data_IF_183055257634
#
_entry.id   IF_183055257634
#
_cell.length_a   1.000
_cell.length_b   1.000
_cell.length_c   1.000
_cell.angle_alpha   90.00
_cell.angle_beta   90.00
_cell.angle_gamma   90.00
#
_symmetry.space_group_name_H-M   'P 1'
#
loop_
_entity.id
_entity.type
_entity.pdbx_description
1 polymer ?
#
# COMPACT_ATOMS: atom_id res chain seq x y z
N UNK A 1 34.76 23.17 -56.89
CA UNK A 1 34.74 23.79 -55.42
C UNK A 1 33.99 23.06 -54.92
N UNK A 2 34.26 22.53 -53.77
CA UNK A 2 33.36 21.51 -53.20
C UNK A 2 33.67 22.37 -51.77
N UNK A 3 32.92 23.36 -50.82
CA UNK A 3 33.02 23.45 -49.37
C UNK A 3 32.47 22.82 -48.44
N UNK A 4 32.99 22.02 -47.59
CA UNK A 4 32.46 21.07 -46.34
C UNK A 4 31.07 21.68 -45.57
N UNK A 5 30.40 21.27 -44.91
CA UNK A 5 29.43 21.95 -43.64
C UNK A 5 29.20 20.52 -43.10
N UNK A 6 29.54 20.23 -42.32
CA UNK A 6 29.22 19.04 -41.19
C UNK A 6 30.17 18.71 -39.88
N UNK A 7 29.78 20.32 -39.20
CA UNK A 7 30.71 20.22 -37.73
C UNK A 7 30.07 20.88 -36.54
N UNK A 8 28.82 21.21 -36.72
CA UNK A 8 27.98 21.89 -35.92
C UNK A 8 27.18 21.06 -35.28
N UNK A 9 26.39 19.97 -35.44
CA UNK A 9 25.62 18.95 -34.24
C UNK A 9 26.47 18.63 -33.36
N UNK A 10 27.16 17.59 -33.39
CA UNK A 10 28.21 16.66 -32.49
C UNK A 10 28.35 17.33 -30.96
N UNK A 11 28.80 18.89 -30.93
CA UNK A 11 29.23 18.99 -29.79
C UNK A 11 28.09 19.96 -28.55
N UNK A 12 27.06 20.18 -29.46
CA UNK A 12 26.05 20.72 -28.82
C UNK A 12 25.31 19.66 -28.15
N UNK A 13 24.95 18.41 -28.26
CA UNK A 13 24.30 16.83 -27.97
C UNK A 13 25.57 16.68 -26.48
N UNK A 14 26.37 16.41 -27.04
CA UNK A 14 27.84 15.93 -25.65
C UNK A 14 27.41 16.92 -24.68
N UNK A 15 27.53 18.61 -25.25
CA UNK A 15 27.73 19.46 -23.63
C UNK A 15 26.27 19.27 -22.83
N UNK A 16 25.18 19.47 -23.66
CA UNK A 16 23.95 18.67 -22.78
C UNK A 16 24.00 18.06 -21.94
N UNK A 17 24.20 16.50 -22.46
CA UNK A 17 23.92 15.42 -21.78
C UNK A 17 24.92 15.46 -20.68
N UNK A 18 26.31 16.05 -20.73
CA UNK A 18 27.36 16.22 -19.61
C UNK A 18 26.75 17.20 -18.64
N UNK A 19 26.22 18.00 -18.96
CA UNK A 19 25.54 19.45 -18.30
C UNK A 19 24.47 18.21 -16.87
N UNK A 20 23.46 18.12 -17.62
CA UNK A 20 22.69 16.93 -17.01
C UNK A 20 22.96 15.77 -16.22
N UNK A 21 24.19 15.22 -16.70
CA UNK A 21 24.75 14.05 -15.56
C UNK A 21 25.26 14.83 -14.68
N UNK A 22 25.89 15.83 -15.21
CA UNK A 22 26.79 16.52 -13.49
C UNK A 22 25.58 17.10 -12.55
N UNK A 23 24.75 18.05 -13.20
CA UNK A 23 23.15 18.07 -12.32
C UNK A 23 22.88 17.12 -11.55
N UNK A 24 22.27 16.02 -12.31
CA UNK A 24 21.55 14.64 -11.23
C UNK A 24 22.69 13.75 -10.54
N UNK A 25 24.03 14.11 -11.08
CA UNK A 25 25.15 13.51 -9.61
C UNK A 25 25.13 14.65 -8.92
N UNK A 26 25.42 16.10 -8.85
CA UNK A 26 25.04 16.94 -7.78
C UNK A 26 24.14 16.84 -7.29
N UNK A 27 22.96 16.92 -7.91
CA UNK A 27 21.70 16.76 -6.88
C UNK A 27 21.49 15.14 -6.19
N UNK A 28 22.25 14.18 -6.72
CA UNK A 28 21.94 12.76 -6.10
C UNK A 28 22.72 13.20 -4.70
N UNK A 29 24.25 13.87 -5.00
CA UNK A 29 25.12 13.62 -3.69
C UNK A 29 24.18 14.66 -2.57
N UNK A 30 23.85 16.01 -3.03
CA UNK A 30 23.55 16.38 -2.44
C UNK A 30 22.27 16.33 -0.87
N UNK A 31 21.58 15.47 -1.74
CA UNK A 31 20.63 15.03 -1.26
C UNK A 31 20.57 13.42 -0.70
N UNK A 32 22.11 13.18 -1.20
CA UNK A 32 22.53 11.72 0.12
C UNK A 32 23.14 12.09 1.58
N UNK A 33 23.47 13.58 1.09
CA UNK A 33 23.95 14.33 2.45
C UNK A 33 22.89 14.55 3.60
N UNK A 34 21.79 14.68 3.13
CA UNK A 34 20.37 14.99 3.82
C UNK A 34 19.74 13.88 4.58
N UNK A 35 19.61 12.77 4.14
CA UNK A 35 18.86 11.36 3.64
C UNK A 35 19.49 11.72 5.91
N UNK A 36 17.99 11.10 6.69
CA UNK A 36 18.15 10.58 7.69
C UNK A 36 19.04 9.26 7.73
N UNK A 37 19.99 9.29 9.32
CA UNK A 37 19.93 8.00 9.52
C UNK A 37 19.26 7.19 9.84
N UNK A 38 18.57 5.74 9.63
CA UNK A 38 17.78 5.08 9.76
C UNK A 38 18.46 3.72 10.58
N UNK A 39 18.04 3.33 11.67
CA UNK A 39 17.55 2.60 12.03
C UNK A 39 16.80 1.81 11.93
N UNK A 40 16.40 0.32 11.84
CA UNK A 40 15.06 -0.65 11.75
C UNK A 40 14.99 -1.39 13.44
N UNK A 41 13.72 -0.88 13.39
CA UNK A 41 13.58 -2.08 14.46
C UNK A 41 12.02 -2.94 14.45
N UNK A 42 11.50 -3.59 15.43
CA UNK A 42 10.20 -3.74 15.08
C UNK A 42 9.13 -2.82 16.17
N UNK A 43 8.13 -2.48 15.99
CA UNK A 43 7.26 -1.32 16.62
C UNK A 43 7.35 -2.58 18.32
N UNK A 44 7.08 -1.08 18.89
CA UNK A 44 6.98 -1.91 20.62
C UNK A 44 5.26 -1.38 20.55
N UNK A 45 4.59 -1.41 20.31
CA UNK A 45 2.97 -1.03 19.53
C UNK A 45 2.21 -0.29 21.06
N UNK A 46 3.09 0.75 20.96
CA UNK A 46 2.53 1.47 22.50
C UNK A 46 1.71 2.77 21.59
N UNK A 47 0.68 3.25 21.98
CA UNK A 47 0.00 4.54 21.60
C UNK A 47 0.36 5.69 20.60
N UNK A 48 1.33 6.30 20.86
CA UNK A 48 1.79 7.07 20.31
C UNK A 48 3.25 6.95 19.29
N UNK A 49 3.24 5.54 19.47
CA UNK A 49 3.99 4.95 17.91
C UNK A 49 3.28 4.38 17.14
N UNK A 50 1.74 4.24 17.63
CA UNK A 50 0.61 3.53 16.98
C UNK A 50 0.45 4.58 15.85
N UNK A 51 0.41 5.88 16.46
CA UNK A 51 -0.24 6.97 15.89
C UNK A 51 0.51 7.47 14.81
N UNK A 52 2.23 7.48 15.24
CA UNK A 52 3.13 7.95 14.30
C UNK A 52 3.28 6.94 12.81
N UNK A 53 2.97 5.46 13.48
CA UNK A 53 2.77 4.94 12.31
C UNK A 53 1.79 4.83 11.17
N UNK A 54 0.55 5.04 11.91
CA UNK A 54 -0.85 5.45 11.01
C UNK A 54 -0.48 6.84 10.58
N UNK A 55 0.31 7.91 11.38
CA UNK A 55 0.18 9.00 9.79
C UNK A 55 1.29 8.85 8.89
N UNK A 56 2.39 8.18 9.41
CA UNK A 56 3.32 7.85 8.23
C UNK A 56 2.89 6.70 6.76
N UNK A 57 2.44 5.86 7.48
CA UNK A 57 1.33 5.35 6.48
C UNK A 57 0.24 6.27 5.60
N UNK A 58 -0.72 6.84 6.40
CA UNK A 58 -1.40 7.84 5.64
C UNK A 58 -0.74 8.67 4.59
N UNK A 59 0.55 9.46 5.02
CA UNK A 59 1.08 10.21 4.07
C UNK A 59 1.74 9.54 3.39
N UNK A 60 2.35 8.82 3.26
CA UNK A 60 3.78 7.89 2.39
C UNK A 60 1.73 7.76 0.73
N UNK A 61 0.72 7.03 1.33
CA UNK A 61 -0.38 6.39 0.90
C UNK A 61 -0.92 7.49 0.24
N UNK A 62 -0.78 8.89 0.56
CA UNK A 62 -1.69 9.72 -0.04
C UNK A 62 -1.64 10.48 -1.53
N UNK A 63 -0.11 9.75 -2.09
CA UNK A 63 -0.19 10.33 -3.72
C UNK A 63 -0.56 8.41 -4.17
N UNK A 64 -1.03 7.81 -3.50
CA UNK A 64 -1.37 6.34 -4.40
C UNK A 64 -2.39 6.20 -5.21
N UNK A 65 -1.67 6.02 -6.36
CA UNK A 65 -2.96 5.82 -7.25
C UNK A 65 -4.36 5.45 -7.13
N UNK A 66 -4.75 4.03 -6.16
CA UNK A 66 -5.96 3.47 -5.61
C UNK A 66 -6.75 4.50 -4.94
N UNK A 67 -5.30 5.28 -4.06
CA UNK A 67 -6.17 5.87 -2.79
C UNK A 67 -6.93 7.32 -3.63
N UNK A 68 -6.15 7.85 -4.64
CA UNK A 68 -6.83 8.63 -5.28
C UNK A 68 -7.70 8.59 -6.14
N UNK A 69 -8.17 7.55 -6.69
CA UNK A 69 -9.61 7.26 -7.38
C UNK A 69 -10.53 6.50 -6.57
N UNK A 70 -10.37 6.22 -5.10
CA UNK A 70 -11.43 6.04 -4.15
C UNK A 70 -11.64 6.72 -3.43
N UNK A 71 -10.77 8.25 -3.27
CA UNK A 71 -10.88 8.81 -2.48
C UNK A 71 -10.17 10.67 -3.00
N UNK A 72 -11.17 10.80 -4.37
CA UNK A 72 -10.03 12.40 -5.03
C UNK A 72 -9.85 13.20 -4.33
N UNK A 73 -10.70 13.88 -2.80
CA UNK A 73 -10.31 14.98 -2.35
C UNK A 73 -9.41 14.61 -1.27
N UNK A 74 -8.44 15.38 -1.03
CA UNK A 74 -7.31 15.18 -0.40
C UNK A 74 -7.62 15.15 1.51
N UNK A 75 -8.20 16.05 1.60
CA UNK A 75 -8.84 16.22 2.99
C UNK A 75 -9.46 14.65 3.25
N UNK A 76 -10.57 14.30 2.62
CA UNK A 76 -11.08 12.89 2.30
C UNK A 76 -10.52 11.76 2.51
N UNK A 77 -9.57 11.73 1.54
CA UNK A 77 -8.29 10.66 1.61
C UNK A 77 -7.82 10.66 2.72
N UNK A 78 -6.96 11.83 3.17
CA UNK A 78 -6.35 11.42 4.50
C UNK A 78 -7.14 10.60 5.89
N UNK A 79 -7.99 11.29 5.94
CA UNK A 79 -9.07 10.60 6.98
C UNK A 79 -9.23 9.11 6.39
N UNK A 80 -9.61 8.80 5.71
CA UNK A 80 -10.00 7.56 5.18
C UNK A 80 -8.85 6.62 5.26
N UNK A 81 -7.45 6.98 4.49
CA UNK A 81 -6.58 6.42 4.95
C UNK A 81 -5.74 6.70 6.37
N UNK A 82 -5.82 7.19 7.33
CA UNK A 82 -5.80 6.99 8.92
C UNK A 82 -6.69 6.05 9.01
N UNK A 83 -8.23 6.14 8.84
CA UNK A 83 -9.24 5.12 9.53
C UNK A 83 -8.54 3.32 9.05
N UNK A 84 -8.22 3.64 7.53
CA UNK A 84 -7.73 2.65 7.17
C UNK A 84 -6.64 1.63 8.02
N UNK A 85 -5.54 2.58 7.89
CA UNK A 85 -4.21 2.18 8.79
C UNK A 85 -4.45 1.91 10.04
N UNK A 86 -5.11 2.66 10.92
CA UNK A 86 -5.87 2.41 12.03
C UNK A 86 -6.32 0.61 12.38
N UNK A 87 -7.18 0.40 11.47
CA UNK A 87 -7.77 -0.91 11.14
C UNK A 87 -6.72 -1.86 11.01
N UNK A 88 -5.66 -1.28 10.03
CA UNK A 88 -4.49 -2.45 9.42
C UNK A 88 -3.66 -2.80 10.66
N UNK A 89 -3.43 -2.25 11.30
CA UNK A 89 -2.15 -2.43 12.45
C UNK A 89 -3.03 -2.57 13.61
N UNK A 90 -4.04 -2.78 13.85
CA UNK A 90 -4.95 -3.76 14.80
C UNK A 90 -5.28 -4.92 14.46
N UNK A 91 -4.97 -5.69 12.89
CA UNK A 91 -5.10 -6.87 12.69
C UNK A 91 -4.36 -7.75 13.72
N UNK A 92 -5.26 -9.27 13.81
CA UNK A 92 -4.32 -10.26 14.46
C UNK A 92 -3.46 -10.40 13.72
N UNK A 93 -2.27 -11.29 14.63
CA UNK A 93 -1.36 -11.87 13.03
C UNK A 93 -0.79 -11.14 11.86
N UNK A 94 -0.42 -10.27 12.17
CA UNK A 94 0.83 -8.99 12.08
C UNK A 94 1.87 -9.00 12.90
N UNK A 95 3.00 -8.19 12.19
CA UNK A 95 3.85 -7.57 12.61
C UNK A 95 4.47 -6.63 12.03
N UNK A 96 4.86 -5.42 12.55
CA UNK A 96 5.34 -4.39 12.10
C UNK A 96 6.54 -4.02 12.22
N UNK A 97 7.58 -3.47 11.26
CA UNK A 97 8.67 -2.99 11.09
C UNK A 97 9.01 -1.21 11.00
N UNK A 98 9.61 -0.35 11.68
CA UNK A 98 9.52 1.05 11.65
C UNK A 98 10.61 1.29 11.28
N UNK A 99 11.08 1.80 10.30
CA UNK A 99 12.92 3.24 10.25
C UNK A 99 12.69 3.95 11.11
N UNK A 100 13.26 4.39 12.02
CA UNK A 100 13.31 5.31 12.79
C UNK A 100 14.30 5.78 12.75
N UNK A 101 14.98 7.36 12.67
CA UNK A 101 15.78 8.72 12.70
C UNK A 101 16.73 8.26 14.04
N UNK A 102 17.88 7.86 13.93
CA UNK A 102 18.68 7.15 14.81
C UNK A 102 19.15 8.86 16.17
N UNK A 103 18.69 9.89 15.46
CA UNK A 103 19.41 11.20 16.05
C UNK A 103 18.07 11.65 16.98
N UNK A 104 16.63 11.62 15.91
CA UNK A 104 15.37 12.06 16.85
C UNK A 104 14.10 11.17 17.18
N UNK A 105 14.76 9.85 17.48
CA UNK A 105 13.56 8.71 17.09
C UNK A 105 12.34 8.78 15.79
N UNK A 106 12.04 9.76 15.30
CA UNK A 106 10.96 10.20 14.62
C UNK A 106 11.28 8.99 13.63
N UNK A 107 9.70 8.80 13.33
CA UNK A 107 9.32 7.81 12.28
C UNK A 107 9.49 8.14 10.83
N UNK A 108 10.04 7.29 9.42
CA UNK A 108 10.01 7.81 8.68
C UNK A 108 9.78 7.12 7.23
N UNK A 109 9.24 5.54 7.93
CA UNK A 109 8.85 4.55 7.25
C UNK A 109 8.26 3.99 7.74
N UNK A 110 7.63 2.58 7.82
CA UNK A 110 7.06 1.32 8.09
C UNK A 110 6.44 0.39 7.42
N UNK A 111 6.66 -1.05 7.64
CA UNK A 111 6.15 -2.43 7.24
C UNK A 111 5.44 -3.04 7.88
N UNK A 112 4.29 -3.77 7.15
CA UNK A 112 3.22 -4.35 7.42
C UNK A 112 3.38 -6.04 7.21
N UNK A 113 3.76 -6.84 7.46
CA UNK A 113 3.81 -8.15 7.35
C UNK A 113 2.67 -9.28 8.45
N UNK A 114 2.65 -10.23 7.29
CA UNK A 114 2.03 -11.12 7.99
C UNK A 114 2.10 -12.67 7.38
N UNK A 115 1.38 -13.65 8.19
CA UNK A 115 1.78 -14.83 7.32
C UNK A 115 0.16 -15.16 6.58
N UNK A 116 0.01 -15.49 5.60
CA UNK A 116 -1.34 -15.79 4.65
C UNK A 116 -1.54 -17.94 4.36
N UNK A 117 -2.32 -18.00 5.35
CA UNK A 117 -2.76 -19.43 5.74
C UNK A 117 -3.56 -19.67 4.91
N UNK A 118 -3.42 -21.12 4.45
CA UNK A 118 -4.44 -21.86 3.57
C UNK A 118 -5.98 -21.33 4.09
N UNK A 119 -6.52 -21.25 5.27
CA UNK A 119 -7.47 -21.08 5.74
C UNK A 119 -8.27 -19.77 5.62
N UNK A 120 -7.34 -18.70 4.94
CA UNK A 120 -7.58 -17.56 4.51
C UNK A 120 -8.23 -17.58 2.92
N UNK A 121 -8.39 -18.90 2.33
CA UNK A 121 -8.71 -18.57 0.90
C UNK A 121 -10.38 -19.16 1.20
N UNK A 122 -10.97 -19.70 2.11
CA UNK A 122 -12.56 -19.76 1.63
C UNK A 122 -13.66 -18.56 2.12
N UNK A 123 -14.26 -19.00 1.25
CA UNK A 123 -15.07 -17.73 0.85
C UNK A 123 -15.75 -17.51 2.21
N UNK A 124 -15.73 -16.65 2.85
CA UNK A 124 -16.80 -15.93 3.86
C UNK A 124 -18.50 -16.50 3.24
N UNK A 125 -18.86 -17.97 3.86
CA UNK A 125 -20.56 -17.59 4.06
C UNK A 125 -21.46 -16.69 4.86
N UNK A 126 -22.09 -15.99 3.41
CA UNK A 126 -23.34 -14.97 3.96
C UNK A 126 -24.03 -16.35 5.25
N UNK A 127 -23.81 -16.51 6.55
CA UNK A 127 -24.77 -16.95 7.22
C UNK A 127 -26.29 -16.12 7.38
N UNK A 128 -27.31 -16.93 6.85
CA UNK A 128 -28.92 -16.50 6.57
C UNK A 128 -29.27 -16.20 7.85
N UNK A 129 -30.67 -15.41 7.24
CA UNK A 129 -31.23 -15.20 8.58
C UNK A 129 -32.12 -16.05 9.17
N UNK A 130 -32.57 -16.43 10.52
CA UNK A 130 -33.66 -17.14 10.82
C UNK A 130 -34.77 -16.14 11.50
N UNK A 131 -35.79 -16.17 11.00
CA UNK A 131 -36.77 -15.68 11.58
C UNK A 131 -37.79 -16.96 12.77
N UNK A 132 -38.22 -16.19 14.43
CA UNK A 132 -39.55 -16.14 14.68
C UNK A 132 -39.60 -16.18 16.48
N UNK A 133 -40.55 -15.27 16.82
CA UNK A 133 -42.05 -15.57 16.85
C UNK A 133 -42.67 -14.56 17.89
N UNK A 134 -43.68 -13.30 17.14
CA UNK A 134 -44.57 -12.89 17.65
C UNK A 134 -45.03 -13.08 19.70
N UNK A 135 -45.06 -11.85 20.14
CA UNK A 135 -46.53 -11.27 20.56
C UNK A 135 -46.07 -10.37 21.78
N UNK A 136 -46.50 -8.95 21.34
CA UNK A 136 -46.63 -7.50 22.05
C UNK A 136 -46.89 -6.69 21.42
N UNK A 137 -47.90 -6.30 20.37
CA UNK A 137 -48.71 -5.23 19.65
C UNK A 137 -50.13 -4.80 19.91
N UNK A 138 -49.84 -3.57 20.01
CA UNK A 138 -50.79 -2.41 19.77
C UNK A 138 -50.17 -0.86 19.97
N UNK A 139 -49.15 -0.97 20.73
CA UNK A 139 -48.84 1.07 21.15
C UNK A 139 -47.25 0.72 20.27
N UNK A 140 -46.81 -0.28 20.10
CA UNK A 140 -45.22 -0.07 19.44
C UNK A 140 -45.30 -0.04 18.16
N UNK A 141 -45.96 -0.34 17.09
CA UNK A 141 -45.93 -0.18 15.62
C UNK A 141 -46.18 1.33 15.47
N UNK A 142 -45.73 2.51 16.08
CA UNK A 142 -45.80 3.45 15.37
C UNK A 142 -44.45 3.99 15.73
N UNK A 143 -43.60 3.52 16.88
CA UNK A 143 -42.57 3.99 17.08
C UNK A 143 -41.59 3.22 16.19
N UNK A 144 -41.95 2.15 15.99
CA UNK A 144 -40.74 1.23 15.08
C UNK A 144 -40.40 1.54 13.65
N UNK A 145 -41.68 2.25 13.15
CA UNK A 145 -41.99 2.85 12.24
C UNK A 145 -40.75 4.01 11.52
N UNK A 146 -40.60 4.89 12.41
CA UNK A 146 -39.95 5.49 12.46
C UNK A 146 -38.57 5.87 12.87
N UNK A 147 -38.05 4.66 13.42
CA UNK A 147 -36.79 3.63 13.95
C UNK A 147 -36.26 2.86 12.68
N UNK A 148 -36.92 2.56 12.08
CA UNK A 148 -36.72 1.87 11.19
C UNK A 148 -36.71 2.85 9.76
N UNK A 149 -37.48 3.18 9.20
CA UNK A 149 -37.31 4.70 8.15
C UNK A 149 -35.83 5.26 8.35
N UNK A 150 -35.61 5.68 10.13
CA UNK A 150 -34.50 6.62 9.92
C UNK A 150 -33.52 5.76 9.85
N UNK A 151 -33.52 4.07 10.17
CA UNK A 151 -32.33 3.21 9.98
C UNK A 151 -31.64 3.12 9.00
N UNK A 152 -32.95 2.81 7.83
CA UNK A 152 -33.41 2.58 6.33
C UNK A 152 -32.77 3.75 5.63
N UNK A 153 -33.10 5.18 6.10
CA UNK A 153 -33.04 6.47 5.49
C UNK A 153 -30.98 6.55 6.03
N UNK A 154 -30.54 6.17 6.87
CA UNK A 154 -29.30 6.12 7.39
C UNK A 154 -28.35 5.62 6.63
N UNK A 155 -28.98 3.90 6.27
CA UNK A 155 -28.70 3.57 5.70
C UNK A 155 -28.55 3.34 4.13
N UNK A 156 -29.38 3.95 3.57
CA UNK A 156 -29.07 4.21 1.76
C UNK A 156 -28.79 5.33 1.83
N UNK A 157 -27.90 6.43 3.24
CA UNK A 157 -27.05 7.10 3.11
C UNK A 157 -26.17 6.78 3.01
N UNK A 158 -25.42 5.82 3.85
CA UNK A 158 -24.37 5.03 3.48
C UNK A 158 -23.70 4.80 2.03
N UNK A 159 -22.76 5.33 1.62
CA UNK A 159 -22.27 5.44 0.63
C UNK A 159 -22.24 3.69 0.21
N UNK A 160 -23.17 3.27 -1.08
CA UNK A 160 -22.98 2.55 -1.39
C UNK A 160 -21.46 1.17 -1.42
N UNK A 161 -21.17 0.24 -1.06
CA UNK A 161 -19.77 -0.50 -1.32
C UNK A 161 -19.59 0.11 -2.78
N UNK A 162 -18.62 0.73 -3.11
CA UNK A 162 -17.95 0.91 -4.37
C UNK A 162 -17.82 -0.81 -4.79
N UNK A 163 -18.74 -1.34 -6.10
CA UNK A 163 -18.81 -2.73 -6.35
C UNK A 163 -17.09 -3.15 -7.18
N UNK A 164 -16.65 -1.84 -7.92
CA UNK A 164 -15.70 -2.01 -8.50
C UNK A 164 -14.53 -1.84 -7.90
N UNK A 165 -14.40 -1.55 -6.53
CA UNK A 165 -13.69 -1.97 -5.83
C UNK A 165 -13.40 -2.89 -5.27
N UNK A 166 -14.37 -3.81 -4.88
CA UNK A 166 -15.01 -4.82 -4.51
C UNK A 166 -14.10 -5.73 -5.39
N UNK A 167 -14.83 -5.72 -6.58
CA UNK A 167 -14.26 -6.53 -7.91
C UNK A 167 -12.77 -6.71 -7.91
N UNK A 168 -12.39 -5.38 -7.71
CA UNK A 168 -10.79 -5.28 -8.16
C UNK A 168 -10.14 -6.02 -6.68
N UNK A 169 -10.58 -6.36 -5.42
CA UNK A 169 -9.95 -6.66 -4.92
C UNK A 169 -9.42 -8.22 -4.61
N UNK A 170 -11.16 -8.90 -5.18
CA UNK A 170 -11.16 -10.55 -5.44
C UNK A 170 -10.56 -10.48 -6.79
N UNK A 171 -10.58 -10.17 -7.54
CA UNK A 171 -9.76 -10.60 -9.01
C UNK A 171 -8.26 -10.49 -8.58
N UNK A 172 -7.83 -9.34 -7.55
CA UNK A 172 -6.40 -9.70 -6.93
C UNK A 172 -6.36 -10.92 -6.21
N UNK A 173 -7.31 -11.42 -5.02
CA UNK A 173 -6.50 -11.97 -4.57
C UNK A 173 -7.08 -13.56 -5.41
N UNK A 174 -7.47 -13.71 -6.31
CA UNK A 174 -7.63 -14.70 -7.29
C UNK A 174 -6.39 -14.70 -8.12
N UNK A 175 -5.77 -14.12 -7.88
CA UNK A 175 -4.80 -14.33 -9.48
C UNK A 175 -3.66 -14.53 -8.35
N UNK A 176 -3.19 -14.18 -6.89
CA UNK A 176 -2.26 -14.28 -5.83
C UNK A 176 -1.83 -15.75 -6.62
N UNK A 177 -0.49 -15.90 -5.96
CA UNK A 177 0.31 -17.78 -5.32
C UNK A 177 -0.48 -17.83 -4.69
N UNK A 178 -0.38 -19.58 -4.78
CA UNK A 178 -1.19 -20.47 -3.95
C UNK A 178 -0.37 -20.54 -2.26
N UNK A 179 -1.19 -20.17 -0.92
CA UNK A 179 -0.84 -20.21 0.28
C UNK A 179 -0.42 -21.27 0.84
N UNK A 180 0.42 -21.25 1.47
CA UNK A 180 1.07 -20.31 2.60
C UNK A 180 2.32 -19.68 2.19
N UNK A 181 2.08 -18.54 2.36
CA UNK A 181 3.28 -17.46 1.96
C UNK A 181 3.44 -16.47 3.29
N UNK A 182 4.11 -15.87 3.80
CA UNK A 182 4.57 -14.43 4.20
C UNK A 182 4.22 -13.55 3.20
N UNK A 183 4.10 -12.77 3.82
CA UNK A 183 3.31 -11.45 2.81
C UNK A 183 3.79 -10.34 3.13
N UNK A 184 3.78 -9.25 2.77
CA UNK A 184 4.46 -8.20 3.12
C UNK A 184 3.00 -7.30 2.33
N UNK A 185 2.31 -7.01 3.11
CA UNK A 185 1.05 -6.43 3.42
C UNK A 185 1.35 -4.88 2.83
N UNK A 186 2.07 -4.35 3.58
CA UNK A 186 2.36 -2.90 3.48
C UNK A 186 3.61 -1.94 3.49
N UNK A 187 4.15 -1.69 2.86
CA UNK A 187 6.00 -0.90 2.96
C UNK A 187 5.39 1.06 2.37
N UNK A 188 5.45 1.59 3.80
CA UNK A 188 5.36 2.99 3.65
C UNK A 188 6.62 4.16 4.17
N UNK A 189 7.17 4.90 3.08
CA UNK A 189 7.96 5.67 3.66
C UNK A 189 7.32 7.25 4.12
N UNK A 190 7.26 8.24 4.69
CA UNK A 190 6.57 9.42 4.37
C UNK A 190 7.27 10.16 3.53
N UNK A 191 8.65 10.30 3.18
CA UNK A 191 9.14 10.76 2.65
C UNK A 191 10.48 9.63 1.52
N UNK A 192 9.82 10.18 0.11
CA UNK A 192 10.43 9.59 -1.04
C UNK A 192 11.59 9.70 -0.83
N UNK A 193 12.54 9.13 -1.31
CA UNK A 193 14.06 9.04 -1.82
C UNK A 193 14.83 8.52 -0.12
N UNK A 194 14.24 8.79 1.07
CA UNK A 194 14.77 8.61 2.39
C UNK A 194 15.85 7.23 2.65
N UNK A 195 15.64 6.10 2.12
CA UNK A 195 16.09 5.07 2.15
C UNK A 195 15.29 4.17 3.31
N UNK A 196 14.07 4.62 3.58
CA UNK A 196 13.58 3.80 4.61
C UNK A 196 12.67 2.30 3.92
N UNK A 197 12.00 2.39 2.69
CA UNK A 197 11.70 1.36 1.98
C UNK A 197 12.82 0.26 2.10
N UNK A 198 14.01 0.81 1.56
CA UNK A 198 15.24 0.42 1.44
C UNK A 198 15.79 -0.70 2.38
N UNK A 199 15.77 -0.05 3.72
CA UNK A 199 16.05 -0.62 5.04
C UNK A 199 14.93 -1.68 5.98
N UNK A 200 13.63 -0.60 5.23
CA UNK A 200 12.80 -1.76 6.03
C UNK A 200 12.70 -3.53 4.89
N UNK A 201 12.93 -3.46 3.85
CA UNK A 201 12.80 -4.70 3.56
C UNK A 201 14.11 -5.49 3.41
N UNK A 202 15.11 -4.80 3.76
CA UNK A 202 16.74 -5.57 3.80
C UNK A 202 16.37 -6.29 5.40
N UNK A 203 15.88 -5.50 6.78
CA UNK A 203 15.80 -6.10 7.86
C UNK A 203 14.77 -6.95 7.81
N UNK A 204 13.23 -7.40 6.90
CA UNK A 204 12.34 -7.86 6.94
C UNK A 204 13.41 -9.30 6.46
N UNK A 205 13.81 -9.25 5.50
CA UNK A 205 14.43 -10.55 4.87
C UNK A 205 15.58 -11.01 5.56
N UNK A 206 16.44 -10.02 6.33
CA UNK A 206 17.54 -10.97 7.25
C UNK A 206 17.08 -11.71 8.53
N UNK A 207 15.28 -11.51 9.13
CA UNK A 207 14.35 -11.94 10.10
C UNK A 207 13.90 -13.61 9.34
N UNK A 208 13.34 -13.53 8.34
CA UNK A 208 13.33 -14.37 8.07
C UNK A 208 13.89 -15.90 7.43
N UNK A 209 13.49 -17.12 7.47
CA UNK A 209 13.52 -18.46 7.31
C UNK A 209 14.64 -18.66 6.27
N UNK A 210 15.81 -19.23 5.56
CA UNK A 210 15.98 -19.94 4.07
C UNK A 210 15.05 -20.90 3.72
N UNK A 211 14.35 -20.62 2.73
CA UNK A 211 12.93 -21.46 1.89
C UNK A 211 11.58 -20.90 2.42
N UNK A 212 11.91 -19.71 3.08
CA UNK A 212 10.61 -19.07 2.86
C UNK A 212 9.96 -18.06 1.66
N UNK A 213 8.72 -18.46 1.31
CA UNK A 213 7.96 -17.98 0.26
C UNK A 213 7.31 -16.25 0.49
N UNK A 214 8.26 -15.30 0.34
CA UNK A 214 8.24 -13.98 0.84
C UNK A 214 7.28 -13.74 -0.72
N UNK A 215 5.72 -13.02 -0.47
CA UNK A 215 4.74 -12.43 -1.62
C UNK A 215 4.81 -11.19 -1.22
N UNK A 216 4.37 -10.11 -2.22
CA UNK A 216 3.51 -9.29 -2.04
C UNK A 216 3.29 -8.56 -3.66
N UNK A 217 2.24 -7.25 -3.41
CA UNK A 217 1.55 -6.97 -5.02
C UNK A 217 2.11 -5.52 -4.91
N UNK A 218 1.99 -5.04 -5.99
CA UNK A 218 1.87 -3.27 -6.07
C UNK A 218 0.95 -3.29 -7.48
N UNK A 219 0.65 -2.08 -7.40
CA UNK A 219 -0.04 -1.45 -8.18
C UNK A 219 0.02 -0.78 -9.70
N UNK A 220 1.45 -0.75 -9.37
CA UNK A 220 1.70 -0.88 -11.53
C UNK A 220 3.38 -1.23 -11.38
N UNK A 221 3.60 -1.76 -12.65
CA UNK A 221 4.59 -2.12 -13.31
C UNK A 221 6.16 -1.23 -12.80
N UNK A 222 5.85 0.05 -12.61
CA UNK A 222 7.30 0.71 -12.45
C UNK A 222 7.82 0.87 -10.69
N UNK A 223 6.71 0.26 -9.86
CA UNK A 223 6.27 -0.13 -8.53
C UNK A 223 7.03 -1.60 -8.68
N UNK A 224 7.05 -2.34 -9.54
CA UNK A 224 7.70 -3.72 -9.53
C UNK A 224 9.29 -3.97 -9.78
N UNK A 225 9.43 -3.04 -10.79
CA UNK A 225 10.78 -2.70 -10.76
C UNK A 225 11.56 -2.31 -9.93
N UNK A 226 10.75 -1.64 -8.78
CA UNK A 226 11.53 -1.48 -7.68
C UNK A 226 12.00 -2.82 -6.79
N UNK A 227 10.73 -3.79 -6.39
CA UNK A 227 10.98 -5.00 -6.15
C UNK A 227 11.79 -5.88 -6.54
N UNK A 228 12.11 -5.70 -8.36
CA UNK A 228 12.83 -6.64 -8.71
C UNK A 228 14.36 -6.60 -8.36
N UNK A 229 14.65 -5.22 -8.20
CA UNK A 229 16.28 -5.36 -7.86
C UNK A 229 16.35 -6.22 -6.00
N UNK A 230 15.52 -6.11 -5.71
CA UNK A 230 15.55 -6.93 -4.38
C UNK A 230 15.56 -8.29 -4.36
N UNK A 231 15.33 -8.62 -5.65
CA UNK A 231 15.62 -10.37 -6.17
C UNK A 231 13.92 -10.56 -6.19
N UNK A 232 13.08 -10.00 -6.32
CA UNK A 232 11.76 -10.41 -5.96
C UNK A 232 11.56 -10.72 -7.53
N UNK A 233 10.58 -11.36 -8.23
CA UNK A 233 10.13 -11.81 -9.83
C UNK A 233 8.65 -11.93 -9.45
N UNK A 234 8.24 -11.52 -10.73
CA UNK A 234 6.79 -11.13 -11.45
C UNK A 234 6.40 -12.62 -11.17
N UNK A 235 4.73 -12.87 -10.70
CA UNK A 235 4.25 -14.15 -10.38
C UNK A 235 3.15 -14.04 -11.67
N UNK A 236 2.30 -13.09 -11.30
CA UNK A 236 0.99 -12.82 -11.84
C UNK A 236 0.68 -10.99 -12.05
N UNK A 237 -0.12 -10.71 -12.80
CA UNK A 237 -0.41 -9.32 -12.81
C UNK A 237 -1.93 -9.57 -13.12
N UNK A 238 -2.58 -8.48 -12.88
CA UNK A 238 -4.00 -7.97 -13.43
C UNK A 238 -4.08 -6.55 -14.00
N UNK A 239 -4.36 -6.59 -15.07
CA UNK A 239 -4.01 -5.32 -15.78
C UNK A 239 -5.00 -3.82 -15.73
N UNK A 240 -5.12 -3.19 -15.31
CA UNK A 240 -6.05 -1.75 -15.15
C UNK A 240 -7.27 -2.19 -16.01
N UNK A 241 -7.42 -2.83 -17.59
CA UNK A 241 -8.53 -3.04 -18.30
C UNK A 241 -9.34 -4.21 -17.96
N UNK A 242 -8.37 -4.88 -17.09
CA UNK A 242 -8.99 -6.17 -16.51
C UNK A 242 -10.02 -5.86 -15.30
N UNK A 243 -9.29 -5.00 -14.48
CA UNK A 243 -9.56 -4.71 -13.20
C UNK A 243 -11.26 -3.86 -13.46
N UNK A 244 -10.99 -3.00 -14.58
CA UNK A 244 -12.54 -1.94 -14.55
C UNK A 244 -12.27 -0.74 -13.78
N UNK A 245 -10.49 -0.74 -13.43
CA UNK A 245 -10.29 0.47 -12.57
C UNK A 245 -8.84 1.36 -12.98
N UNK A 246 -8.35 2.58 -12.46
CA UNK A 246 -7.49 2.87 -13.09
C UNK A 246 -6.04 2.32 -12.84
N UNK A 247 -6.04 1.40 -12.32
CA UNK A 247 -4.92 0.68 -11.55
C UNK A 247 -4.78 -1.04 -11.77
N UNK A 248 -3.61 -1.28 -11.54
CA UNK A 248 -3.20 -2.67 -11.99
C UNK A 248 -3.01 -3.18 -10.61
N UNK A 249 -2.62 -4.95 -9.99
CA UNK A 249 -1.45 -5.31 -9.65
C UNK A 249 -0.78 -6.07 -10.15
N UNK A 250 0.66 -6.44 -9.32
CA UNK A 250 1.23 -7.38 -9.67
C UNK A 250 1.73 -8.09 -8.86
N UNK A 251 1.83 -8.96 -9.28
CA UNK A 251 2.40 -10.37 -7.79
C UNK A 251 3.38 -10.00 -8.14
N UNK A 252 4.12 -10.24 -7.07
CA UNK A 252 5.76 -10.56 -6.58
C UNK A 252 6.12 -11.44 -6.29
N UNK A 253 6.98 -12.33 -6.18
CA UNK A 253 6.98 -13.43 -5.12
C UNK A 253 9.00 -13.64 -5.27
N UNK A 254 9.27 -14.05 -3.91
CA UNK A 254 10.88 -13.86 -3.96
C UNK A 254 10.75 -15.48 -2.90
N UNK A 255 11.87 -16.46 -2.84
CA UNK A 255 12.39 -17.33 -2.26
C UNK A 255 13.85 -16.55 -0.97
N UNK A 256 13.57 -16.74 0.48
CA UNK A 256 14.66 -15.96 1.54
C UNK A 256 15.74 -17.30 1.21
#
# INVERSE_FOLDING_TARGET
MASNTSEGITAATTATTTATATTAITAAIESAKTRPNLSVRAAVNVPAETDAIIDTFATAFMRDPLSKFVNPDPVVRKKALTGMFKFQTSQPDIWIDVAESTNTGAIHGAAIWSVKTLSEQAPKQEEGKSDTKTETIELAITANSQQEQEVKKQEEQRPKPREDIAKFFNIVEAAGPPKPYTYLAFLGSAEAGSGAGTALLKNGFARLAKGTQLVLWTQTAENATYYEKFGFSLYSRVLPEEAGIPVGAWWMIKII
#
